data_IF_599488084700
#
_entry.id   IF_599488084700
#
_cell.length_a   1.000
_cell.length_b   1.000
_cell.length_c   1.000
_cell.angle_alpha   90.00
_cell.angle_beta   90.00
_cell.angle_gamma   90.00
#
_symmetry.space_group_name_H-M   'P 1'
#
loop_
_entity.id
_entity.type
_entity.pdbx_description
1 polymer ?
#
# COMPACT_ATOMS: atom_id res chain seq x y z
N UNK A 1 -10.42 4.67 -21.23
CA UNK A 1 -10.23 3.67 -20.96
C UNK A 1 -11.22 2.92 -20.12
N UNK A 2 -11.65 1.31 -20.66
CA UNK A 2 -12.57 0.80 -19.87
C UNK A 2 -12.31 0.00 -18.77
N UNK A 3 -10.86 0.11 -18.31
CA UNK A 3 -10.49 -1.30 -17.54
C UNK A 3 -10.93 -0.56 -15.79
N UNK A 4 -11.34 -1.21 -15.14
CA UNK A 4 -11.04 -1.22 -13.78
C UNK A 4 -10.20 -1.94 -13.00
N UNK A 5 -9.70 -1.43 -11.87
CA UNK A 5 -8.56 -2.00 -11.18
C UNK A 5 -8.82 -1.59 -9.50
N UNK A 6 -8.85 -2.97 -9.03
CA UNK A 6 -9.42 -3.41 -7.75
C UNK A 6 -7.78 -3.97 -7.02
N UNK A 7 -7.91 -3.32 -5.66
CA UNK A 7 -6.40 -3.51 -5.07
C UNK A 7 -6.81 -3.87 -3.07
N UNK A 8 -6.51 -4.40 -2.49
CA UNK A 8 -7.08 -4.83 -1.58
C UNK A 8 -5.24 -5.57 -1.15
N UNK A 9 -5.75 -6.12 0.85
CA UNK A 9 -4.76 -6.79 0.93
C UNK A 9 -5.37 -7.93 1.76
N UNK A 10 -5.15 -9.11 2.19
CA UNK A 10 -6.07 -10.87 2.28
C UNK A 10 -5.52 -10.85 3.32
N UNK A 11 -6.94 -11.64 4.26
CA UNK A 11 -6.16 -11.91 5.52
C UNK A 11 -5.73 -13.54 5.39
N UNK A 12 -5.27 -13.99 4.24
CA UNK A 12 -4.76 -15.12 4.17
C UNK A 12 -2.51 -15.16 4.18
N UNK A 13 -2.47 -14.16 3.28
CA UNK A 13 -1.11 -13.37 2.81
C UNK A 13 -0.81 -12.53 3.50
N UNK A 14 -1.78 -11.58 4.02
CA UNK A 14 -1.44 -10.05 4.75
C UNK A 14 -0.46 -9.46 3.48
N UNK A 15 -0.76 -9.59 2.20
CA UNK A 15 0.10 -9.06 1.01
C UNK A 15 -1.07 -8.45 0.07
N UNK A 16 -0.54 -7.28 -0.59
CA UNK A 16 -1.37 -6.59 -1.26
C UNK A 16 -1.23 -7.11 -2.32
N UNK A 17 -2.36 -7.38 -3.35
CA UNK A 17 -2.66 -7.74 -4.50
C UNK A 17 -3.57 -6.74 -5.00
N UNK A 18 -3.48 -7.36 -6.61
CA UNK A 18 -4.05 -6.35 -7.51
C UNK A 18 -5.07 -7.04 -8.44
N UNK A 19 -6.09 -6.99 -8.71
CA UNK A 19 -7.26 -7.44 -9.70
C UNK A 19 -7.70 -6.69 -10.90
N UNK A 20 -7.63 -6.94 -12.11
CA UNK A 20 -8.00 -6.09 -13.46
C UNK A 20 -9.39 -6.69 -13.86
N UNK A 21 -10.13 -5.86 -14.28
CA UNK A 21 -11.60 -5.84 -14.95
C UNK A 21 -10.84 -5.08 -16.56
N UNK A 22 -11.80 -5.72 -17.60
CA UNK A 22 -11.62 -4.90 -19.20
C UNK A 22 -12.87 -4.68 -19.35
N UNK A 23 -14.16 -5.28 -18.72
CA UNK A 23 -15.66 -5.04 -18.97
C UNK A 23 -16.21 -4.81 -17.68
N UNK A 24 -15.72 -3.42 -17.58
CA UNK A 24 -16.46 -2.42 -16.63
C UNK A 24 -16.81 -3.26 -15.57
N UNK A 25 -15.87 -3.66 -14.99
CA UNK A 25 -16.08 -5.12 -13.43
C UNK A 25 -16.92 -6.03 -13.39
N UNK A 26 -17.33 -6.80 -14.91
CA UNK A 26 -18.00 -7.53 -15.14
C UNK A 26 -17.40 -9.36 -14.53
N UNK A 27 -16.12 -9.13 -15.24
CA UNK A 27 -15.08 -10.18 -15.09
C UNK A 27 -13.86 -9.81 -14.50
N UNK A 28 -12.97 -10.52 -13.46
CA UNK A 28 -11.95 -10.32 -13.25
C UNK A 28 -10.70 -10.98 -13.05
N UNK A 29 -9.59 -10.32 -13.54
CA UNK A 29 -8.30 -11.63 -13.36
C UNK A 29 -7.86 -11.86 -12.00
N UNK A 30 -7.45 -13.27 -12.09
CA UNK A 30 -7.12 -13.95 -11.17
C UNK A 30 -6.27 -12.97 -10.47
N UNK A 31 -6.13 -12.62 -8.99
CA UNK A 31 -5.36 -11.67 -7.97
C UNK A 31 -3.87 -12.39 -8.62
N UNK A 32 -3.42 -10.72 -8.54
CA UNK A 32 -1.75 -10.56 -8.65
C UNK A 32 -1.12 -10.17 -7.22
N UNK A 33 -0.09 -11.08 -7.05
CA UNK A 33 0.09 -10.26 -5.31
C UNK A 33 1.82 -9.17 -6.05
N UNK A 34 1.79 -8.08 -5.30
CA UNK A 34 2.19 -7.15 -5.57
C UNK A 34 3.31 -6.45 -4.32
N UNK A 35 3.16 -7.40 -4.00
CA UNK A 35 4.43 -6.95 -2.53
C UNK A 35 5.88 -6.62 -3.27
N UNK A 36 6.64 -5.66 -2.83
CA UNK A 36 8.02 -5.34 -2.65
C UNK A 36 8.58 -6.86 -1.58
N UNK A 37 9.83 -7.61 -2.42
CA UNK A 37 10.52 -7.97 -2.25
C UNK A 37 10.63 -7.42 -0.62
N UNK A 38 10.50 -8.77 0.19
CA UNK A 38 10.66 -8.88 1.74
C UNK A 38 9.59 -8.04 2.87
N UNK A 39 8.79 -7.45 1.98
CA UNK A 39 7.91 -6.60 2.98
C UNK A 39 6.66 -8.32 3.39
N UNK A 40 6.48 -8.44 4.21
CA UNK A 40 5.56 -9.69 4.79
C UNK A 40 4.32 -9.43 5.72
N UNK A 41 3.81 -7.85 5.81
CA UNK A 41 2.25 -7.41 6.06
C UNK A 41 1.73 -5.83 5.50
N UNK A 42 1.09 -5.99 4.98
CA UNK A 42 0.76 -4.52 4.46
C UNK A 42 -0.84 -4.41 4.60
N UNK A 43 -1.28 -2.85 4.93
CA UNK A 43 -2.63 -2.70 5.14
C UNK A 43 -2.86 -1.62 4.20
N UNK A 44 -4.32 -1.09 4.43
CA UNK A 44 -4.63 0.26 3.68
C UNK A 44 -4.13 0.38 1.91
N UNK A 45 -4.13 -0.57 0.95
CA UNK A 45 -3.68 -0.08 -0.05
C UNK A 45 -4.72 0.73 -1.15
N UNK A 46 -3.97 1.78 -1.12
CA UNK A 46 -4.64 3.02 -1.90
C UNK A 46 -4.33 3.33 -3.41
N UNK A 47 -5.14 3.86 -4.90
CA UNK A 47 -4.81 2.97 -6.44
C UNK A 47 -5.32 4.52 -6.54
N UNK A 48 -3.90 4.92 -7.92
CA UNK A 48 -4.72 5.73 -8.91
C UNK A 48 -4.31 4.91 -9.88
N UNK A 49 -4.68 5.30 -10.98
CA UNK A 49 -5.22 4.90 -12.21
C UNK A 49 -4.56 5.98 -13.29
N UNK A 50 -3.75 6.06 -14.26
CA UNK A 50 -3.30 6.89 -15.70
C UNK A 50 -3.75 6.22 -16.60
N UNK A 51 -2.77 6.32 -17.68
CA UNK A 51 -3.48 5.30 -19.05
C UNK A 51 -3.60 4.11 -18.91
N UNK A 52 -4.24 3.59 -19.76
CA UNK A 52 -4.35 2.19 -19.98
C UNK A 52 -2.89 1.39 -19.41
N UNK A 53 -3.32 0.34 -18.59
CA UNK A 53 -2.08 -0.43 -17.58
C UNK A 53 -1.11 0.45 -16.78
N UNK A 54 -1.02 1.87 -16.82
CA UNK A 54 -0.40 2.13 -15.64
C UNK A 54 -1.37 2.51 -14.38
N UNK A 55 -0.96 2.35 -13.52
CA UNK A 55 -1.14 2.38 -11.79
C UNK A 55 0.06 2.42 -10.75
N UNK A 56 -0.67 3.19 -9.96
CA UNK A 56 0.59 3.78 -8.57
C UNK A 56 -0.52 3.19 -7.58
N UNK A 57 0.23 2.36 -6.65
CA UNK A 57 -0.28 2.07 -5.40
C UNK A 57 0.58 2.72 -4.02
N UNK A 58 -0.14 2.49 -3.08
CA UNK A 58 1.03 3.46 -2.42
C UNK A 58 -0.03 2.21 -0.95
N UNK A 59 0.58 1.94 -0.10
CA UNK A 59 0.38 1.84 1.52
C UNK A 59 1.37 1.58 2.52
N UNK A 60 1.26 1.65 3.73
CA UNK A 60 2.23 1.26 4.48
C UNK A 60 2.72 -0.43 4.68
N UNK A 61 3.65 -0.87 4.98
CA UNK A 61 3.94 -2.10 4.92
C UNK A 61 5.17 -2.34 5.90
N UNK A 62 5.41 -3.89 6.37
CA UNK A 62 6.29 -4.08 6.97
C UNK A 62 7.02 -5.25 6.65
N UNK A 63 8.33 -5.60 6.75
CA UNK A 63 9.88 -6.01 6.59
C UNK A 63 9.34 -7.23 7.61
N UNK A 64 9.22 -7.13 9.28
CA UNK A 64 9.18 -7.85 10.08
C UNK A 64 8.88 -8.63 10.43
N UNK A 65 9.05 -10.28 10.34
CA UNK A 65 7.97 -11.07 10.71
C UNK A 65 7.27 -11.26 12.00
N UNK A 66 7.93 -10.77 12.72
CA UNK A 66 7.48 -10.96 14.26
C UNK A 66 6.48 -9.77 14.43
N UNK A 67 4.97 -10.48 14.17
CA UNK A 67 3.86 -9.91 14.23
C UNK A 67 3.44 -9.24 15.82
N UNK A 68 4.23 -9.98 16.55
CA UNK A 68 4.40 -9.36 18.03
C UNK A 68 5.29 -8.29 18.47
N UNK A 69 5.92 -7.66 17.94
CA UNK A 69 6.89 -6.81 18.28
C UNK A 69 6.17 -5.48 18.41
N UNK A 70 5.88 -4.92 19.77
CA UNK A 70 5.35 -3.45 20.30
C UNK A 70 6.18 -2.61 19.16
N UNK A 71 7.24 -2.27 18.74
CA UNK A 71 8.25 -1.54 17.86
C UNK A 71 8.70 -1.82 16.59
N UNK A 72 7.95 -2.68 16.25
CA UNK A 72 7.69 -3.34 14.58
C UNK A 72 7.28 -2.06 13.57
N UNK A 73 8.57 -1.43 12.92
CA UNK A 73 8.62 -0.65 11.76
C UNK A 73 7.62 -0.95 10.92
N UNK A 74 6.54 0.09 10.41
CA UNK A 74 6.06 0.48 9.21
C UNK A 74 6.61 1.53 7.98
N UNK A 75 6.47 1.08 7.29
CA UNK A 75 7.09 1.91 6.22
C UNK A 75 5.78 2.52 4.88
N UNK A 76 6.06 3.21 4.43
CA UNK A 76 5.15 3.67 3.08
C UNK A 76 6.09 3.43 1.71
N UNK A 77 5.44 2.05 1.10
CA UNK A 77 5.73 1.44 -0.10
C UNK A 77 4.94 2.32 -1.10
N UNK A 78 5.41 2.54 -2.43
CA UNK A 78 4.74 2.71 -3.56
C UNK A 78 5.09 1.92 -4.39
N UNK A 79 3.94 1.60 -4.99
CA UNK A 79 4.00 0.50 -6.21
C UNK A 79 3.78 0.96 -7.63
N UNK A 80 4.49 0.39 -8.66
CA UNK A 80 3.84 1.15 -9.93
C UNK A 80 3.74 0.07 -10.84
N UNK A 81 3.19 0.11 -12.01
CA UNK A 81 3.21 -0.73 -13.03
C UNK A 81 2.74 0.23 -14.56
N UNK A 82 3.41 -0.09 -15.40
CA UNK A 82 2.93 0.91 -16.59
C UNK A 82 2.33 -0.67 -17.64
N UNK A 83 2.22 -1.70 -17.37
CA UNK A 83 1.32 -2.45 -17.76
C UNK A 83 0.45 -3.95 -17.01
N UNK A 84 -0.05 -3.06 -16.20
CA UNK A 84 -0.93 -3.84 -15.28
C UNK A 84 -2.05 -4.36 -15.95
N UNK A 85 -2.45 -4.29 -16.99
CA UNK A 85 -3.68 -5.14 -17.62
C UNK A 85 -2.54 -6.49 -18.77
N UNK A 86 -1.16 -6.60 -18.47
CA UNK A 86 -0.93 -7.67 -18.98
C UNK A 86 -1.00 -9.33 -18.47
N UNK A 87 -0.96 -10.17 -18.54
CA UNK A 87 -0.99 -11.25 -17.69
C UNK A 87 -0.29 -11.38 -16.72
N UNK A 88 1.19 -11.12 -17.36
CA UNK A 88 2.36 -11.10 -16.19
C UNK A 88 2.77 -9.65 -16.17
N UNK A 89 2.22 -8.41 -15.50
CA UNK A 89 2.45 -7.45 -15.05
C UNK A 89 3.98 -7.58 -14.67
N UNK A 90 4.75 -6.32 -14.85
CA UNK A 90 5.99 -6.21 -13.98
C UNK A 90 5.44 -4.66 -13.10
N UNK A 91 6.19 -4.72 -11.64
CA UNK A 91 6.05 -3.93 -10.73
C UNK A 91 7.24 -3.25 -10.29
N UNK A 92 7.64 -1.78 -10.56
CA UNK A 92 8.37 -1.67 -9.78
C UNK A 92 8.14 -0.78 -8.41
N UNK A 93 9.20 -0.42 -7.17
CA UNK A 93 8.33 0.30 -6.21
C UNK A 93 9.71 0.99 -5.44
N UNK A 94 9.22 1.49 -4.26
CA UNK A 94 10.22 2.39 -3.61
C UNK A 94 9.35 2.17 -2.08
N UNK A 95 10.33 2.34 -1.27
CA UNK A 95 9.76 3.31 0.09
C UNK A 95 9.77 4.88 -0.09
N UNK A 96 9.00 5.31 0.50
CA UNK A 96 8.75 6.78 0.52
C UNK A 96 9.35 7.62 1.82
N UNK A 97 9.95 7.10 2.44
CA UNK A 97 10.34 7.36 3.74
C UNK A 97 11.60 6.58 4.07
N UNK A 98 12.54 7.21 5.06
CA UNK A 98 13.72 6.62 5.80
C UNK A 98 13.52 5.31 6.44
N UNK A 99 13.90 3.86 6.46
CA UNK A 99 13.99 2.95 6.66
C UNK A 99 13.97 3.09 8.56
N UNK A 100 14.86 4.14 8.95
CA UNK A 100 15.05 4.65 10.21
C UNK A 100 14.20 5.31 10.82
N UNK A 101 13.41 6.03 9.88
CA UNK A 101 12.34 6.59 10.62
C UNK A 101 10.76 6.23 10.05
N UNK A 102 10.12 5.10 10.26
CA UNK A 102 8.70 4.25 9.52
C UNK A 102 7.76 5.64 10.23
N UNK A 103 6.73 5.35 9.30
CA UNK A 103 5.76 6.03 9.59
C UNK A 103 4.64 5.99 10.71
N UNK A 104 5.24 4.35 11.42
CA UNK A 104 4.34 3.91 12.43
C UNK A 104 5.17 3.03 13.29
N UNK A 105 5.15 2.50 14.22
CA UNK A 105 5.46 1.57 15.17
C UNK A 105 4.66 0.70 15.85
N UNK A 106 4.88 -0.18 15.90
CA UNK A 106 3.82 -1.75 16.49
C UNK A 106 2.57 -1.93 15.57
N UNK A 107 1.76 -2.81 16.45
CA UNK A 107 0.30 -3.26 15.79
C UNK A 107 -0.09 -2.40 14.20
N UNK A 108 -0.53 -2.60 13.03
CA UNK A 108 -1.15 -2.21 12.35
C UNK A 108 -1.60 -3.24 11.39
N UNK A 109 -2.06 -4.81 11.46
CA UNK A 109 -3.12 -5.27 11.30
C UNK A 109 -3.50 -6.71 11.67
N UNK A 110 -4.67 -6.50 11.72
CA UNK A 110 -5.45 -6.37 10.80
C UNK A 110 -6.74 -5.26 11.12
N UNK A 111 -5.78 -4.56 12.52
CA UNK A 111 -6.63 -3.42 12.88
C UNK A 111 -6.42 -2.57 12.50
N UNK A 112 -6.34 -0.98 12.74
CA UNK A 112 -6.31 0.20 12.15
C UNK A 112 -5.24 1.01 12.19
N UNK A 113 -3.82 0.21 12.41
CA UNK A 113 -2.57 0.81 12.89
C UNK A 113 -2.70 1.62 14.50
N UNK A 114 -3.51 0.93 15.50
CA UNK A 114 -3.83 1.63 16.30
C UNK A 114 -2.29 0.54 17.15
N UNK A 115 -1.54 1.13 17.57
CA UNK A 115 -0.25 0.85 18.78
C UNK A 115 -0.68 0.83 20.04
N UNK A 116 0.15 -0.19 20.82
CA UNK A 116 -0.60 -0.79 22.31
C UNK A 116 -0.39 0.45 23.42
N UNK A 117 1.08 1.18 22.60
CA UNK A 117 1.20 2.40 23.25
C UNK A 117 0.55 4.00 23.19
N UNK A 118 -0.33 3.29 22.51
CA UNK A 118 -1.56 5.06 21.92
C UNK A 118 -0.91 5.47 20.76
N UNK A 119 0.16 5.13 20.02
CA UNK A 119 0.36 5.45 19.24
C UNK A 119 -0.89 5.00 17.44
N UNK A 120 -0.79 5.99 16.96
CA UNK A 120 -1.85 5.61 15.49
C UNK A 120 -1.95 6.45 14.21
N UNK A 121 -1.52 5.19 13.12
CA UNK A 121 -1.16 6.22 12.10
C UNK A 121 -2.54 7.11 11.38
N UNK A 122 -3.66 7.16 12.00
CA UNK A 122 -4.43 7.66 12.23
C UNK A 122 -5.51 7.45 10.37
N UNK A 123 -4.54 6.73 8.99
CA UNK A 123 -4.93 5.81 8.53
C UNK A 123 -5.51 7.26 6.96
N UNK A 124 -4.72 8.47 7.40
CA UNK A 124 -5.21 9.11 6.16
C UNK A 124 -3.88 8.52 5.05
N UNK A 125 -4.23 8.23 3.77
CA UNK A 125 -3.49 7.73 2.95
C UNK A 125 -4.11 7.88 1.63
N UNK A 126 -3.43 8.85 0.91
CA UNK A 126 -4.25 8.98 -0.82
C UNK A 126 -2.86 9.13 -1.44
N UNK A 127 -3.17 8.66 -2.93
CA UNK A 127 -2.09 8.74 -4.22
C UNK A 127 -2.80 9.24 -5.53
N UNK A 128 -2.51 10.14 -6.31
CA UNK A 128 -3.49 10.79 -7.72
C UNK A 128 -2.16 10.60 -8.56
N UNK A 129 -2.84 10.79 -9.65
CA UNK A 129 -2.15 10.78 -10.80
C UNK A 129 -2.45 12.09 -11.65
N UNK A 130 -1.25 12.76 -11.91
CA UNK A 130 -1.44 14.18 -13.11
C UNK A 130 -2.10 13.76 -13.63
N UNK A 131 -2.79 14.42 -14.69
CA UNK A 131 -3.67 14.62 -15.90
C UNK A 131 -2.37 14.84 -17.27
N UNK A 132 -1.51 15.74 -16.87
CA UNK A 132 -0.84 16.52 -17.91
C UNK A 132 0.65 15.68 -17.88
N UNK A 133 1.15 14.68 -17.37
CA UNK A 133 2.24 13.56 -17.42
C UNK A 133 2.69 12.62 -17.05
N UNK A 134 1.25 12.06 -16.24
CA UNK A 134 1.37 10.56 -15.58
C UNK A 134 2.58 11.01 -14.24
N UNK A 135 2.99 12.05 -13.53
CA UNK A 135 3.29 12.23 -12.34
C UNK A 135 2.67 12.18 -11.41
N UNK A 136 2.84 10.99 -10.50
CA UNK A 136 2.02 10.85 -9.34
C UNK A 136 2.39 11.60 -7.95
N UNK A 137 1.43 12.16 -7.16
CA UNK A 137 1.77 12.59 -5.71
C UNK A 137 1.05 11.96 -4.84
N UNK A 138 2.20 11.11 -3.72
CA UNK A 138 1.27 10.62 -2.48
C UNK A 138 1.03 11.36 -1.27
N UNK A 139 0.35 11.19 -0.08
CA UNK A 139 0.33 11.84 1.02
C UNK A 139 0.20 10.37 1.99
N UNK A 140 0.83 10.65 3.32
CA UNK A 140 0.61 9.83 4.35
C UNK A 140 0.59 10.38 5.88
N UNK A 141 0.02 10.06 6.71
CA UNK A 141 0.25 10.62 7.75
C UNK A 141 1.16 9.89 9.24
N UNK A 142 1.72 10.42 9.80
CA UNK A 142 2.32 9.71 10.63
C UNK A 142 2.11 10.54 11.91
N UNK A 143 1.99 9.74 12.71
CA UNK A 143 1.98 10.05 14.40
C UNK A 143 2.86 10.20 14.77
N UNK A 144 3.60 11.52 14.70
CA UNK A 144 5.04 12.28 15.19
C UNK A 144 3.91 12.63 16.95
N UNK A 145 3.26 12.24 17.61
CA UNK A 145 2.77 12.77 19.01
C UNK A 145 3.42 12.47 19.84
N UNK A 146 4.04 13.47 20.72
CA UNK A 146 4.46 12.93 21.82
C UNK A 146 3.46 12.32 22.68
N UNK A 147 3.83 10.96 22.72
CA UNK A 147 3.30 10.21 24.04
C UNK A 147 2.00 11.24 24.64
N UNK A 148 0.82 11.21 24.12
CA UNK A 148 -0.63 11.78 24.23
C UNK A 148 -1.35 11.42 25.92
N UNK A 149 -0.48 10.69 26.24
CA UNK A 149 -1.54 10.18 28.03
C UNK A 149 -0.32 9.15 28.90
N UNK A 150 0.18 10.16 30.20
CA UNK A 150 0.74 10.23 31.09
C UNK A 150 0.12 8.48 31.72
#
# INVERSE_FOLDING_TARGET
>A
ADNVYAVWQDGTFRLPFLSVSRDHGATWSTPIMMAPPGVHEVNFPTIAAGDSGRIVVLFPGSESQNFSDAARPWNIYVVMSVNALDANPTFTWTAANDAKDPVHRGDCGPGRCDAQDGGSMFDFLNIQVSPAGGAFWGTASDTCMPDPDP
#
